data_IF_612884563620
#
_entry.id   IF_612884563620
#
_cell.length_a   1.000
_cell.length_b   1.000
_cell.length_c   1.000
_cell.angle_alpha   90.00
_cell.angle_beta   90.00
_cell.angle_gamma   90.00
#
_symmetry.space_group_name_H-M   'P 1'
#
loop_
_entity.id
_entity.type
_entity.pdbx_description
1 polymer ?
#
# COMPACT_ATOMS: atom_id res chain seq x y z
N UNK A 1 -26.64 33.91 -12.28
CA UNK A 1 -25.24 33.58 -11.17
C UNK A 1 -25.99 33.07 -9.99
N UNK A 2 -25.61 32.00 -9.91
CA UNK A 2 -26.18 31.28 -8.61
C UNK A 2 -25.06 30.95 -7.91
N UNK A 3 -25.18 31.39 -6.34
CA UNK A 3 -24.60 31.19 -5.57
C UNK A 3 -24.44 29.81 -4.70
N UNK A 4 -23.23 29.18 -4.75
CA UNK A 4 -22.88 27.74 -4.51
C UNK A 4 -23.05 27.80 -2.59
N UNK A 5 -23.28 26.60 -2.44
CA UNK A 5 -24.42 25.86 -1.07
C UNK A 5 -23.20 26.18 -0.39
N UNK A 6 -23.14 27.02 1.06
CA UNK A 6 -22.57 26.76 1.83
C UNK A 6 -22.22 25.72 3.09
N UNK A 7 -22.54 24.66 3.00
CA UNK A 7 -22.54 23.11 3.90
C UNK A 7 -21.66 22.70 3.44
N UNK A 8 -20.55 22.72 2.14
CA UNK A 8 -19.32 22.21 1.85
C UNK A 8 -18.37 22.25 2.23
N UNK A 9 -18.40 22.89 3.89
CA UNK A 9 -16.63 22.60 4.76
C UNK A 9 -17.04 21.37 5.82
N UNK A 10 -17.05 20.34 5.39
CA UNK A 10 -16.68 19.10 6.32
C UNK A 10 -15.48 18.58 6.14
N UNK A 11 -14.33 18.52 6.18
CA UNK A 11 -13.60 17.61 6.82
C UNK A 11 -12.75 16.85 5.31
N UNK A 12 -12.08 17.16 4.77
CA UNK A 12 -11.03 16.60 3.45
C UNK A 12 -10.66 15.40 4.06
N UNK A 13 -10.85 14.24 3.50
CA UNK A 13 -10.28 12.75 3.74
C UNK A 13 -8.81 13.05 2.74
N UNK A 14 -7.99 13.01 4.19
CA UNK A 14 -6.33 13.08 3.62
C UNK A 14 -5.93 11.60 2.69
N UNK A 15 -4.97 11.71 1.39
CA UNK A 15 -4.65 11.27 0.63
C UNK A 15 -4.08 9.53 1.44
N UNK A 16 -3.60 9.65 2.79
CA UNK A 16 -3.37 8.49 3.79
C UNK A 16 -4.57 7.66 3.76
N UNK A 17 -5.66 8.30 4.10
CA UNK A 17 -7.18 7.54 4.52
C UNK A 17 -7.58 6.97 3.38
N UNK A 18 -7.82 7.87 1.99
CA UNK A 18 -8.10 7.60 0.90
C UNK A 18 -7.55 6.18 0.35
N UNK A 19 -6.28 6.14 0.48
CA UNK A 19 -5.13 5.73 -0.05
C UNK A 19 -5.52 4.00 1.16
N UNK A 20 -5.66 4.06 2.09
CA UNK A 20 -5.70 2.35 3.10
C UNK A 20 -7.72 2.47 2.71
N UNK A 21 -8.03 3.25 2.33
CA UNK A 21 -9.30 2.55 1.93
C UNK A 21 -9.34 1.14 0.51
N UNK A 22 -8.69 2.26 -0.23
CA UNK A 22 -8.33 0.58 -1.04
C UNK A 22 -7.11 -0.46 -0.84
N UNK A 23 -6.08 -0.11 -0.43
CA UNK A 23 -5.03 -1.07 -0.18
C UNK A 23 -5.09 -1.64 1.07
N UNK A 24 -5.75 -1.35 2.00
CA UNK A 24 -5.73 -1.49 2.91
C UNK A 24 -6.42 -2.81 2.95
N UNK A 25 -6.58 -3.64 2.50
CA UNK A 25 -7.48 -4.71 1.91
C UNK A 25 -6.98 -5.91 1.46
N UNK A 26 -6.86 -7.05 2.43
CA UNK A 26 -5.97 -8.08 1.61
C UNK A 26 -6.78 -8.71 0.47
N UNK A 27 -7.54 -8.88 0.30
CA UNK A 27 -8.46 -9.13 -1.11
C UNK A 27 -8.11 -8.78 -2.19
N UNK A 28 -8.24 -7.13 -1.94
CA UNK A 28 -7.54 -6.08 -3.61
C UNK A 28 -6.43 -6.92 -3.65
N UNK A 29 -5.88 -6.45 -2.34
CA UNK A 29 -4.03 -6.71 -2.95
C UNK A 29 -4.03 -8.09 -4.04
N UNK A 30 -4.82 -9.25 -3.46
CA UNK A 30 -4.67 -10.34 -4.39
C UNK A 30 -5.35 -10.35 -5.57
N UNK A 31 -6.54 -9.68 -5.52
CA UNK A 31 -6.97 -9.29 -6.62
C UNK A 31 -5.99 -8.81 -7.83
N UNK A 32 -5.73 -7.30 -7.25
CA UNK A 32 -4.68 -6.95 -8.00
C UNK A 32 -3.90 -7.82 -8.70
N UNK A 33 -2.70 -8.73 -7.68
CA UNK A 33 -1.85 -9.52 -8.43
C UNK A 33 -2.24 -10.68 -9.33
N UNK A 34 -3.47 -10.49 -9.42
CA UNK A 34 -4.04 -11.85 -9.99
C UNK A 34 -4.29 -11.32 -11.42
N UNK A 35 -4.72 -10.13 -11.46
CA UNK A 35 -5.44 -8.93 -12.81
C UNK A 35 -3.90 -8.79 -13.18
N UNK A 36 -2.72 -8.50 -12.75
CA UNK A 36 -1.22 -8.16 -12.98
C UNK A 36 -0.75 -9.39 -13.60
N UNK A 37 -1.12 -10.71 -13.33
CA UNK A 37 -1.02 -12.44 -13.99
C UNK A 37 -1.51 -12.08 -14.84
N UNK A 38 -2.59 -11.80 -15.28
CA UNK A 38 -3.46 -11.77 -16.56
C UNK A 38 -4.73 -12.45 -16.59
N UNK A 39 -5.37 -12.91 -15.05
CA UNK A 39 -6.76 -12.88 -14.66
C UNK A 39 -7.53 -12.41 -15.06
N UNK A 40 -8.54 -12.08 -16.41
CA UNK A 40 -9.74 -11.24 -16.70
C UNK A 40 -11.12 -11.82 -16.05
N UNK A 41 -11.61 -13.05 -15.66
CA UNK A 41 -12.97 -13.53 -15.06
C UNK A 41 -12.86 -13.86 -13.86
N UNK A 42 -13.92 -13.94 -13.12
CA UNK A 42 -15.14 -14.59 -12.12
C UNK A 42 -13.92 -15.68 -11.73
N UNK A 43 -14.22 -16.78 -12.72
CA UNK A 43 -13.87 -18.17 -12.45
C UNK A 43 -12.30 -18.17 -12.35
N UNK A 44 -11.71 -17.37 -13.01
CA UNK A 44 -9.88 -17.24 -12.63
C UNK A 44 -9.59 -16.52 -11.29
N UNK A 45 -10.20 -16.02 -10.33
CA UNK A 45 -10.15 -15.60 -9.10
C UNK A 45 -10.45 -16.58 -7.98
N UNK A 46 -11.64 -16.59 -8.22
CA UNK A 46 -12.09 -18.11 -7.39
C UNK A 46 -11.37 -19.46 -7.50
N UNK A 47 -10.90 -19.23 -8.49
CA UNK A 47 -9.84 -20.98 -9.23
C UNK A 47 -8.28 -20.66 -8.16
N UNK A 48 -7.83 -19.94 -8.15
CA UNK A 48 -6.79 -19.22 -7.64
C UNK A 48 -6.79 -19.24 -5.58
N UNK A 49 -8.16 -17.95 -5.43
CA UNK A 49 -8.26 -17.60 -4.47
C UNK A 49 -9.45 -18.08 -4.24
N UNK A 50 -9.36 -19.04 -2.82
CA UNK A 50 -10.38 -20.05 -2.74
C UNK A 50 -11.23 -18.35 -1.57
N UNK A 51 -11.88 -17.33 -2.07
CA UNK A 51 -12.39 -16.67 -1.88
C UNK A 51 -13.72 -16.71 -1.85
N UNK A 52 -14.78 -16.35 -1.23
CA UNK A 52 -16.36 -16.19 -0.93
C UNK A 52 -16.51 -15.50 -2.43
N UNK A 53 -17.50 -15.43 -3.23
CA UNK A 53 -18.13 -14.92 -3.65
C UNK A 53 -18.83 -13.57 -3.15
N UNK A 54 -19.07 -13.28 -2.16
CA UNK A 54 -19.61 -12.51 -1.67
C UNK A 54 -19.00 -11.23 -1.09
N UNK A 55 -18.00 -12.07 -0.81
CA UNK A 55 -16.35 -10.95 -0.58
C UNK A 55 -15.82 -9.99 -1.90
N UNK A 56 -15.78 -11.36 -2.99
CA UNK A 56 -15.38 -11.25 -4.53
C UNK A 56 -16.00 -10.36 -4.93
N UNK A 57 -17.46 -10.44 -4.80
CA UNK A 57 -18.16 -9.09 -5.41
C UNK A 57 -17.88 -8.05 -5.13
N UNK A 58 -17.85 -7.89 -3.58
CA UNK A 58 -17.96 -6.54 -3.11
C UNK A 58 -16.48 -5.76 -2.69
N UNK A 59 -15.42 -6.85 -3.56
CA UNK A 59 -14.36 -5.98 -4.05
C UNK A 59 -14.14 -5.52 -5.76
N UNK A 60 -14.47 -6.32 -6.05
CA UNK A 60 -14.62 -6.01 -7.47
C UNK A 60 -15.40 -4.84 -7.70
N UNK A 61 -17.12 -4.68 -6.93
CA UNK A 61 -17.85 -3.38 -7.24
C UNK A 61 -16.67 -2.34 -6.66
N UNK A 62 -15.74 -2.15 -5.31
CA UNK A 62 -14.75 -1.42 -5.18
C UNK A 62 -13.51 -1.04 -5.95
N UNK A 63 -13.00 -2.03 -6.67
CA UNK A 63 -12.00 -1.62 -7.77
C UNK A 63 -12.86 -0.68 -9.10
N UNK A 64 -14.29 -0.65 -9.17
CA UNK A 64 -15.29 -0.28 -10.75
C UNK A 64 -15.55 1.16 -10.21
N UNK A 65 -15.70 0.91 -8.45
CA UNK A 65 -16.04 2.82 -7.91
C UNK A 65 -15.11 3.19 -7.68
N UNK A 66 -14.22 2.37 -7.55
CA UNK A 66 -12.64 3.62 -7.77
C UNK A 66 -12.05 3.88 -8.98
N UNK A 67 -12.54 3.43 -10.25
CA UNK A 67 -12.23 3.45 -11.48
C UNK A 67 -10.79 2.81 -12.01
N UNK A 68 -10.28 1.96 -11.04
CA UNK A 68 -9.35 1.07 -10.89
C UNK A 68 -9.48 -0.30 -12.36
N UNK A 69 -10.69 -0.65 -12.38
CA UNK A 69 -11.52 -1.53 -13.31
C UNK A 69 -12.28 -0.83 -13.71
N UNK A 70 -12.63 -1.72 -15.24
CA UNK A 70 -13.89 -1.73 -16.00
C UNK A 70 -14.60 -3.12 -16.41
N UNK A 71 -15.67 -3.31 -15.92
CA UNK A 71 -16.33 -4.30 -16.30
C UNK A 71 -16.99 -4.06 -17.76
N UNK A 72 -17.01 -5.60 -18.79
CA UNK A 72 -16.79 -5.77 -19.51
C UNK A 72 -17.82 -7.09 -20.33
N UNK A 73 -19.13 -6.83 -20.82
CA UNK A 73 -19.57 -8.48 -20.92
C UNK A 73 -19.43 -8.74 -22.66
N UNK A 74 -19.39 -10.06 -22.74
CA UNK A 74 -18.45 -10.54 -24.27
C UNK A 74 -20.28 -10.75 -25.06
N UNK A 75 -20.31 -10.25 -26.04
CA UNK A 75 -21.67 -10.69 -26.75
C UNK A 75 -21.74 -11.99 -27.33
N UNK A 76 -22.92 -12.78 -27.00
CA UNK A 76 -23.14 -13.41 -26.84
C UNK A 76 -22.65 -14.99 -25.88
N UNK A 77 -21.73 -14.81 -24.98
CA UNK A 77 -21.65 -15.31 -23.89
C UNK A 77 -21.91 -14.78 -22.76
N UNK A 78 -22.93 -15.39 -21.51
CA UNK A 78 -22.40 -15.19 -20.24
C UNK A 78 -21.29 -14.50 -19.64
N UNK A 79 -19.95 -14.68 -20.16
CA UNK A 79 -18.88 -14.68 -19.98
C UNK A 79 -18.48 -12.92 -19.49
N UNK A 80 -18.47 -12.24 -18.15
CA UNK A 80 -18.31 -11.18 -17.79
C UNK A 80 -16.64 -10.78 -17.81
N UNK A 81 -15.70 -10.18 -18.37
CA UNK A 81 -14.49 -9.93 -18.31
C UNK A 81 -14.17 -8.53 -17.70
N UNK A 82 -13.26 -8.13 -15.98
CA UNK A 82 -12.57 -7.11 -15.51
C UNK A 82 -11.60 -7.07 -15.90
N UNK A 83 -11.09 -5.62 -16.91
CA UNK A 83 -10.01 -5.21 -17.60
C UNK A 83 -9.35 -4.03 -16.62
N UNK A 84 -8.13 -3.67 -16.07
CA UNK A 84 -7.40 -2.77 -15.47
C UNK A 84 -8.09 -1.39 -16.93
N UNK A 85 -8.01 -0.54 -15.96
CA UNK A 85 -8.41 0.78 -16.30
C UNK A 85 -7.15 1.71 -16.32
N UNK A 86 -6.96 2.89 -16.70
CA UNK A 86 -5.44 3.20 -16.76
C UNK A 86 -5.21 3.51 -15.17
N UNK A 87 -6.12 3.84 -14.22
CA UNK A 87 -5.24 4.23 -13.07
C UNK A 87 -5.44 2.87 -12.59
N UNK A 88 -5.99 1.52 -12.76
CA UNK A 88 -5.54 0.48 -12.45
C UNK A 88 -4.27 0.06 -12.54
N UNK A 89 -3.69 0.50 -14.33
CA UNK A 89 -2.30 0.53 -14.41
C UNK A 89 -1.22 1.36 -13.65
N UNK A 90 -2.01 2.44 -13.46
CA UNK A 90 -0.70 3.10 -12.85
C UNK A 90 -0.66 2.84 -11.20
N UNK A 91 -1.42 1.79 -10.54
CA UNK A 91 -1.28 0.88 -9.43
C UNK A 91 -0.05 0.22 -9.49
N UNK A 92 0.28 -0.07 -10.67
CA UNK A 92 0.68 -1.08 -10.67
C UNK A 92 2.42 -1.06 -10.08
N UNK A 93 3.54 0.28 -9.85
CA UNK A 93 4.43 0.53 -9.68
C UNK A 93 4.41 0.19 -7.91
N UNK A 94 3.05 0.74 -7.24
CA UNK A 94 3.20 0.05 -5.68
C UNK A 94 2.96 -1.45 -5.71
N UNK A 95 2.26 -1.71 -6.47
CA UNK A 95 2.41 -3.88 -6.67
C UNK A 95 3.48 -4.42 -6.17
N UNK A 96 4.35 -3.65 -7.88
CA UNK A 96 5.56 -4.31 -7.71
C UNK A 96 6.61 -3.74 -6.61
N UNK A 97 6.13 -2.50 -6.01
CA UNK A 97 7.36 -2.06 -4.74
C UNK A 97 6.93 -3.14 -3.93
N UNK A 98 6.06 -3.45 -3.35
CA UNK A 98 5.62 -4.31 -2.78
C UNK A 98 5.90 -5.82 -2.94
N UNK A 99 6.16 -6.51 -3.83
CA UNK A 99 6.54 -7.51 -4.36
C UNK A 99 8.10 -7.89 -4.02
N UNK A 100 8.56 -6.52 -4.26
CA UNK A 100 10.34 -6.30 -4.09
C UNK A 100 10.64 -6.45 -2.60
N UNK A 101 9.92 -5.97 -1.87
CA UNK A 101 9.76 -5.90 -0.37
C UNK A 101 9.28 -7.11 0.08
N UNK A 102 8.57 -8.17 -0.47
CA UNK A 102 8.31 -9.16 -0.12
C UNK A 102 9.53 -10.53 -0.26
N UNK A 103 10.15 -10.04 -1.65
CA UNK A 103 11.17 -10.61 -1.81
C UNK A 103 12.50 -10.77 -0.67
N UNK A 104 12.76 -9.38 -0.30
CA UNK A 104 13.64 -8.65 0.15
C UNK A 104 13.39 -9.21 1.75
N UNK A 105 12.18 -9.08 2.59
CA UNK A 105 11.89 -9.54 3.73
C UNK A 105 11.19 -10.41 4.57
N UNK A 106 10.28 -11.17 3.05
CA UNK A 106 9.45 -12.14 3.90
C UNK A 106 10.65 -13.90 3.54
N UNK A 107 10.58 -14.10 4.79
CA UNK A 107 12.00 -15.35 4.57
C UNK A 107 11.00 -16.68 5.09
N UNK A 108 9.62 -16.43 4.78
CA UNK A 108 8.78 -17.87 4.68
C UNK A 108 9.56 -18.64 4.03
N UNK A 109 9.59 -19.93 4.46
CA UNK A 109 9.73 -21.24 2.96
C UNK A 109 8.15 -21.31 2.29
N UNK A 110 8.30 -21.15 1.05
CA UNK A 110 6.25 -21.56 0.00
C UNK A 110 6.37 -20.11 -0.21
N UNK A 111 6.27 -19.10 0.21
CA UNK A 111 5.94 -17.51 -0.23
C UNK A 111 5.86 -17.38 -1.39
N UNK A 112 5.15 -17.44 -1.84
CA UNK A 112 4.62 -16.73 -3.18
C UNK A 112 5.28 -15.27 -3.71
N UNK A 113 6.19 -16.12 -5.41
CA UNK A 113 6.49 -14.50 -5.55
C UNK A 113 6.33 -14.47 -7.01
N UNK A 114 5.29 -13.16 -7.41
CA UNK A 114 4.52 -13.68 -8.70
C UNK A 114 5.75 -13.97 -10.12
N UNK A 115 6.33 -15.00 -11.18
CA UNK A 115 7.50 -14.84 -11.47
C UNK A 115 6.78 -13.97 -12.71
N UNK A 116 6.94 -12.63 -12.39
CA UNK A 116 7.04 -11.30 -13.37
C UNK A 116 8.42 -11.60 -14.45
N UNK A 117 8.73 -11.01 -15.60
CA UNK A 117 10.05 -10.58 -16.61
C UNK A 117 9.46 -9.10 -16.62
N UNK A 118 10.73 -8.30 -17.22
CA UNK A 118 10.51 -7.35 -17.22
C UNK A 118 11.00 -7.18 -19.25
N UNK A 119 10.37 -6.08 -19.86
CA UNK A 119 10.57 -6.24 -21.42
C UNK A 119 12.05 -5.96 -21.71
N UNK A 120 13.11 -6.10 -20.87
CA UNK A 120 14.31 -6.36 -21.14
C UNK A 120 14.74 -8.27 -21.27
N UNK A 121 14.52 -8.76 -20.65
CA UNK A 121 13.94 -10.10 -20.40
C UNK A 121 14.68 -10.96 -19.19
N UNK A 122 14.66 -9.77 -18.44
CA UNK A 122 15.75 -10.21 -17.17
C UNK A 122 13.88 -10.98 -15.48
N UNK A 123 13.83 -11.31 -14.91
CA UNK A 123 13.21 -11.67 -13.83
C UNK A 123 13.54 -10.12 -13.69
N UNK A 124 11.98 -9.79 -12.99
CA UNK A 124 11.35 -8.38 -12.75
C UNK A 124 12.15 -8.09 -11.13
N UNK A 125 13.27 -7.52 -11.16
CA UNK A 125 13.30 -6.79 -9.85
C UNK A 125 13.32 -5.20 -9.90
N UNK A 126 12.99 -4.25 -8.76
CA UNK A 126 13.13 -3.40 -8.64
C UNK A 126 13.48 -2.28 -8.01
N UNK A 127 13.73 -0.93 -8.13
CA UNK A 127 13.84 -0.39 -7.15
C UNK A 127 13.33 1.28 -7.41
N UNK A 128 12.97 2.31 -6.45
CA UNK A 128 12.66 3.17 -6.71
C UNK A 128 13.42 4.53 -6.81
N UNK A 129 13.60 5.41 -7.60
CA UNK A 129 14.71 6.65 -8.00
C UNK A 129 13.31 7.57 -8.00
N UNK A 130 14.40 8.33 -7.66
CA UNK A 130 13.83 10.10 -7.47
C UNK A 130 13.54 10.40 -9.06
N UNK A 131 12.78 10.80 -9.57
CA UNK A 131 11.99 11.19 -10.92
C UNK A 131 12.93 12.81 -11.11
N UNK A 132 13.81 13.50 -10.09
CA UNK A 132 14.45 14.41 -11.17
C UNK A 132 16.01 14.20 -11.08
N UNK A 133 16.00 13.78 -9.92
CA UNK A 133 17.56 12.92 -10.00
C UNK A 133 18.00 11.66 -10.31
N UNK A 134 17.30 10.86 -10.19
CA UNK A 134 17.21 9.41 -10.66
C UNK A 134 18.17 8.62 -9.46
N UNK A 135 18.86 9.07 -8.06
CA UNK A 135 19.18 8.81 -7.78
C UNK A 135 18.61 7.78 -6.90
N UNK A 136 18.47 6.48 -6.19
CA UNK A 136 17.67 5.52 -5.49
C UNK A 136 17.14 6.20 -3.95
N UNK A 137 15.72 6.21 -4.05
CA UNK A 137 15.24 6.50 -2.66
C UNK A 137 15.59 6.14 -1.31
N UNK A 138 16.12 6.47 -0.55
CA UNK A 138 15.75 5.99 0.64
C UNK A 138 14.96 6.87 1.93
N UNK A 139 14.29 6.02 2.42
CA UNK A 139 13.57 6.94 3.51
C UNK A 139 13.82 8.17 4.42
N UNK A 140 15.41 7.92 4.76
CA UNK A 140 16.32 8.84 5.58
C UNK A 140 16.58 9.94 4.98
N UNK A 141 16.86 9.93 3.71
CA UNK A 141 16.78 10.66 2.30
C UNK A 141 15.65 11.58 2.18
N UNK A 142 14.96 11.77 2.82
CA UNK A 142 13.24 12.28 2.94
C UNK A 142 13.33 13.35 4.01
N UNK A 143 12.90 14.83 3.55
CA UNK A 143 12.16 15.47 4.52
C UNK A 143 11.08 15.43 4.56
N UNK A 144 9.87 15.37 5.06
CA UNK A 144 8.47 16.33 5.10
C UNK A 144 8.32 17.49 6.11
N UNK A 145 7.54 18.12 5.38
CA UNK A 145 7.17 19.58 5.99
C UNK A 145 6.65 18.90 7.65
N UNK A 146 6.79 19.61 8.91
CA UNK A 146 5.89 19.57 9.95
C UNK A 146 4.76 19.88 9.60
N UNK A 147 4.41 20.64 8.91
CA UNK A 147 2.70 21.49 8.95
C UNK A 147 1.94 20.45 8.22
N UNK A 148 2.32 19.43 7.91
CA UNK A 148 1.52 18.28 7.33
C UNK A 148 1.05 17.02 8.55
N UNK A 149 -0.48 17.50 8.98
CA UNK A 149 -0.71 16.00 10.71
C UNK A 149 -0.86 14.91 9.93
N UNK A 150 -0.24 13.87 10.35
CA UNK A 150 -0.99 12.67 9.86
C UNK A 150 -2.53 12.86 10.45
N UNK A 151 -3.27 12.82 9.39
CA UNK A 151 -4.76 12.94 9.75
C UNK A 151 -5.45 12.29 11.05
N UNK A 152 -6.38 11.86 11.60
CA UNK A 152 -6.13 10.61 12.97
C UNK A 152 -7.45 10.31 11.97
N UNK A 153 -7.73 8.85 11.87
CA UNK A 153 -8.48 7.71 11.33
C UNK A 153 -10.12 8.49 11.72
N UNK A 154 -10.75 8.94 10.77
CA UNK A 154 -12.25 9.34 11.01
C UNK A 154 -12.85 8.09 11.48
N UNK A 155 -14.23 8.45 12.56
CA UNK A 155 -15.20 7.27 12.81
C UNK A 155 -15.62 6.78 11.77
N UNK A 156 -15.84 6.97 10.36
CA UNK A 156 -16.62 6.59 9.55
C UNK A 156 -15.84 5.52 8.55
N UNK A 157 -14.21 5.45 9.12
CA UNK A 157 -13.55 4.52 8.61
C UNK A 157 -13.90 3.05 8.75
N UNK A 158 -15.17 2.63 9.82
CA UNK A 158 -15.77 1.44 10.22
C UNK A 158 -15.97 0.32 8.95
N UNK A 159 -15.98 0.77 7.60
CA UNK A 159 -16.25 -0.55 6.49
C UNK A 159 -15.19 -1.20 6.20
N UNK A 160 -14.00 -1.19 6.78
CA UNK A 160 -12.68 -1.69 6.16
C UNK A 160 -12.21 -2.64 7.46
N UNK A 161 -13.17 -3.12 8.12
CA UNK A 161 -12.39 -4.35 9.07
C UNK A 161 -12.07 -5.14 8.48
N UNK A 162 -10.79 -5.60 9.07
CA UNK A 162 -10.15 -7.09 8.30
C UNK A 162 -11.72 -8.23 7.95
N UNK A 163 -11.68 -9.00 7.29
CA UNK A 163 -12.10 -10.05 7.02
C UNK A 163 -11.62 -11.11 8.02
N UNK A 164 -11.74 -11.52 9.03
CA UNK A 164 -11.74 -12.55 10.10
C UNK A 164 -11.83 -13.67 9.32
N UNK A 165 -12.16 -13.89 8.08
CA UNK A 165 -13.15 -14.68 7.64
C UNK A 165 -12.63 -15.74 6.02
N UNK A 166 -12.92 -16.92 6.55
CA UNK A 166 -12.38 -17.81 5.75
C UNK A 166 -11.66 -17.72 3.82
N UNK A 167 -11.09 -18.25 3.62
CA UNK A 167 -10.34 -18.42 2.05
C UNK A 167 -8.29 -18.39 2.40
N UNK A 168 -7.96 -18.84 1.31
CA UNK A 168 -6.71 -19.31 1.27
C UNK A 168 -6.37 -18.85 -0.34
N UNK A 169 -4.78 -18.10 -0.15
CA UNK A 169 -4.28 -17.94 -1.17
C UNK A 169 -3.80 -19.52 -1.65
N UNK A 170 -4.48 -20.50 -2.64
CA UNK A 170 -4.06 -21.24 -3.25
C UNK A 170 -2.81 -21.28 -3.87
N UNK A 171 -2.01 -19.94 -4.19
CA UNK A 171 -0.33 -19.83 -4.92
C UNK A 171 0.05 -19.77 -3.66
N UNK A 172 -0.06 -19.78 -2.44
CA UNK A 172 0.59 -19.72 -1.11
C UNK A 172 0.05 -20.60 -0.44
N UNK A 173 0.30 -21.84 -0.61
CA UNK A 173 -0.27 -23.27 0.14
C UNK A 173 0.40 -23.51 1.29
N UNK A 174 -0.55 -23.55 2.39
CA UNK A 174 -0.21 -23.28 3.63
C UNK A 174 0.95 -22.18 4.37
N UNK A 175 0.68 -20.86 3.76
CA UNK A 175 1.53 -20.19 4.04
C UNK A 175 0.35 -19.20 4.91
N UNK A 176 0.81 -18.73 6.13
CA UNK A 176 -0.17 -17.57 7.04
C UNK A 176 0.31 -16.42 6.06
N UNK A 177 -1.34 -15.54 6.33
CA UNK A 177 -1.16 -14.11 5.16
C UNK A 177 0.51 -13.58 5.05
N UNK A 178 0.57 -13.33 3.33
CA UNK A 178 1.74 -12.81 3.63
C UNK A 178 2.54 -11.40 4.58
N UNK A 179 3.64 -11.39 5.01
CA UNK A 179 4.27 -10.46 5.88
C UNK A 179 3.85 -8.90 5.30
N UNK A 180 3.50 -8.55 4.24
CA UNK A 180 3.11 -7.10 3.39
C UNK A 180 1.43 -6.89 3.75
N UNK A 181 1.05 -7.80 3.47
CA UNK A 181 -0.52 -8.06 3.47
C UNK A 181 -0.98 -7.62 4.97
N UNK A 182 -0.13 -8.84 5.81
CA UNK A 182 -0.78 -8.30 7.36
C UNK A 182 -0.46 -7.07 7.80
N UNK A 183 0.34 -6.64 7.20
CA UNK A 183 0.92 -4.61 7.90
C UNK A 183 -0.21 -3.97 6.91
N UNK A 184 0.04 -3.45 5.58
CA UNK A 184 -1.03 -2.99 4.59
C UNK A 184 -2.69 -3.66 5.05
N UNK A 185 -2.73 -4.28 5.10
CA UNK A 185 -4.19 -4.89 5.73
C UNK A 185 -4.54 -4.15 7.01
N UNK A 186 -3.79 -3.37 7.58
CA UNK A 186 -4.07 -2.58 9.63
C UNK A 186 -3.60 -1.72 8.98
N UNK A 187 -4.70 -0.57 9.08
CA UNK A 187 -5.01 0.53 8.67
C UNK A 187 -4.24 1.49 10.07
N UNK A 188 -4.61 0.67 11.08
CA UNK A 188 -3.53 1.16 12.49
C UNK A 188 -2.18 0.74 12.42
N UNK A 189 -2.15 -0.38 12.28
CA UNK A 189 -0.54 -0.39 11.82
C UNK A 189 0.10 0.57 11.11
N UNK A 190 -0.28 0.36 10.03
CA UNK A 190 -0.28 1.52 8.91
C UNK A 190 0.03 3.05 9.10
N UNK A 191 -1.00 3.78 10.05
CA UNK A 191 -0.39 4.88 10.56
C UNK A 191 0.20 5.15 11.91
N UNK A 192 0.78 4.16 12.83
CA UNK A 192 2.04 4.08 13.23
C UNK A 192 3.27 3.93 12.34
N UNK A 193 3.10 2.60 11.47
CA UNK A 193 4.44 3.28 10.87
C UNK A 193 4.42 4.59 10.12
N UNK A 194 3.69 4.59 9.58
CA UNK A 194 3.37 6.62 8.76
C UNK A 194 4.04 7.83 10.47
N UNK A 195 3.46 7.07 11.26
CA UNK A 195 3.97 8.73 12.49
C UNK A 195 4.80 8.00 13.01
N UNK A 196 5.99 6.65 13.36
CA UNK A 196 6.86 6.82 13.35
C UNK A 196 8.24 6.91 12.51
N UNK A 197 7.61 6.83 10.69
CA UNK A 197 8.48 7.54 9.82
C UNK A 197 8.64 9.11 9.37
N UNK A 198 7.55 9.45 10.07
CA UNK A 198 8.11 11.34 10.78
C UNK A 198 8.35 11.54 11.93
N UNK A 199 8.89 10.93 12.48
CA UNK A 199 9.51 11.39 13.38
C UNK A 199 9.22 10.98 15.13
N UNK A 200 7.70 10.69 15.03
CA UNK A 200 7.01 10.69 16.68
C UNK A 200 7.64 9.50 17.15
N UNK A 201 8.84 9.34 17.68
CA UNK A 201 9.44 8.13 18.39
C UNK A 201 9.01 7.66 19.90
N UNK A 202 7.95 8.67 20.46
CA UNK A 202 7.90 8.70 22.29
C UNK A 202 6.33 8.10 21.56
N UNK A 203 5.73 7.32 22.60
CA UNK A 203 4.11 6.53 22.50
C UNK A 203 3.24 7.88 22.83
N UNK A 204 3.54 9.00 23.52
CA UNK A 204 2.53 10.68 23.71
C UNK A 204 2.76 10.79 21.98
N UNK A 205 3.88 11.23 21.58
CA UNK A 205 4.03 11.69 20.39
C UNK A 205 2.95 10.98 18.93
N UNK A 206 3.14 9.45 19.10
CA UNK A 206 2.34 8.82 18.48
C UNK A 206 1.15 8.58 18.39
N UNK A 207 0.67 8.84 19.78
CA UNK A 207 -0.95 9.12 20.04
C UNK A 207 -1.70 10.28 19.61
N UNK A 208 -0.34 11.30 19.85
CA UNK A 208 -0.91 12.64 19.18
C UNK A 208 -0.94 12.90 17.61
N UNK A 209 -0.17 12.24 16.89
CA UNK A 209 0.03 12.03 15.17
C UNK A 209 -0.96 11.15 14.70
N UNK A 210 -1.20 9.82 15.38
CA UNK A 210 -2.49 8.82 15.06
C UNK A 210 -3.97 9.45 15.44
N UNK A 211 -4.28 9.62 16.85
CA UNK A 211 -5.00 10.13 17.25
C UNK A 211 -5.86 8.88 18.19
N UNK A 212 -5.06 7.40 17.96
CA UNK A 212 -5.51 6.12 18.22
C UNK A 212 -5.35 6.40 19.51
N UNK A 213 -6.43 5.52 20.44
CA UNK A 213 -6.79 5.11 21.67
C UNK A 213 -5.55 4.42 22.07
N UNK A 214 -4.83 4.71 23.53
CA UNK A 214 -3.33 4.04 23.94
C UNK A 214 -3.58 2.90 23.99
N UNK A 215 -3.97 1.69 24.28
CA UNK A 215 -4.42 0.55 23.77
C UNK A 215 -4.28 -0.19 22.47
N UNK A 216 -4.97 0.17 21.80
CA UNK A 216 -5.11 0.29 20.04
C UNK A 216 -3.14 0.46 19.54
N UNK A 217 -2.78 1.50 20.18
CA UNK A 217 -1.26 1.70 19.73
C UNK A 217 -0.26 0.39 20.10
N UNK A 218 -0.86 0.25 21.89
CA UNK A 218 0.04 -0.57 22.39
C UNK A 218 0.01 -2.33 21.52
N UNK A 219 -1.36 -2.30 21.06
CA UNK A 219 -1.27 -3.90 20.21
C UNK A 219 -0.78 -3.93 19.36
N UNK A 220 -0.97 -2.94 18.57
CA UNK A 220 -0.72 -2.56 17.03
C UNK A 220 0.94 -2.46 17.04
N UNK A 221 1.84 -1.94 18.40
CA UNK A 221 3.50 -1.67 18.28
C UNK A 221 3.71 -3.37 18.50
N UNK A 222 3.45 -4.02 19.53
CA UNK A 222 3.42 -5.23 19.65
C UNK A 222 3.39 -6.08 18.36
N UNK A 223 2.34 -6.30 17.81
CA UNK A 223 2.07 -6.58 16.22
C UNK A 223 3.06 -6.18 15.33
N UNK A 224 3.54 -5.01 15.33
CA UNK A 224 4.97 -4.30 14.47
C UNK A 224 6.07 -4.91 14.99
N UNK A 225 6.60 -5.31 16.06
CA UNK A 225 7.26 -5.74 17.29
C UNK A 225 7.84 -7.17 16.39
N UNK A 226 6.45 -7.81 16.44
CA UNK A 226 6.62 -9.41 16.28
C UNK A 226 6.73 -9.74 14.52
N UNK A 227 6.31 -8.75 14.17
CA UNK A 227 6.72 -8.62 12.58
C UNK A 227 8.11 -8.37 12.08
N UNK A 228 8.84 -7.42 13.14
CA UNK A 228 10.32 -7.25 12.88
C UNK A 228 10.23 -5.76 11.92
N UNK A 229 9.27 -5.03 12.43
CA UNK A 229 9.03 -3.72 11.74
C UNK A 229 9.19 -2.78 12.83
N UNK A 230 8.82 -2.84 13.71
CA UNK A 230 9.71 -1.73 15.16
C UNK A 230 10.37 -2.60 15.82
N UNK A 231 11.34 -1.92 16.42
CA UNK A 231 11.63 -1.89 17.62
C UNK A 231 11.67 -1.30 18.90
N UNK A 232 11.50 -1.42 20.19
CA UNK A 232 11.54 -0.32 21.29
C UNK A 232 12.92 -0.30 21.66
N UNK A 233 13.43 0.91 22.50
CA UNK A 233 14.41 0.69 23.29
C UNK A 233 14.39 1.54 24.34
N UNK A 234 14.91 1.41 25.42
CA UNK A 234 14.82 1.73 26.91
C UNK A 234 15.56 3.14 26.79
N UNK A 235 14.77 4.20 27.04
CA UNK A 235 15.58 6.06 27.15
C UNK A 235 15.79 6.38 28.41
N UNK A 236 14.67 5.83 29.50
CA UNK A 236 14.78 6.86 30.63
C UNK A 236 14.74 5.06 31.53
N UNK A 237 14.85 5.30 32.63
CA UNK A 237 14.67 4.14 33.94
C UNK A 237 14.24 4.89 35.00
N UNK A 238 12.65 4.63 35.63
CA UNK A 238 12.52 4.64 36.87
C UNK A 238 11.89 6.40 36.35
N UNK A 239 10.50 6.33 36.01
CA UNK A 239 9.67 4.97 35.62
C UNK A 239 9.92 4.47 33.50
N UNK A 240 9.97 3.39 33.58
CA UNK A 240 10.55 3.24 31.96
C UNK A 240 9.75 3.72 30.99
N UNK A 241 11.05 4.23 30.31
CA UNK A 241 10.08 4.90 29.11
C UNK A 241 10.84 4.24 27.58
N UNK A 242 10.17 4.05 26.91
CA UNK A 242 10.62 3.57 25.60
C UNK A 242 10.34 4.81 24.51
N UNK A 243 11.36 4.61 23.39
CA UNK A 243 11.43 5.38 21.79
C UNK A 243 11.60 3.93 21.31
N UNK A 244 10.34 4.40 20.20
CA UNK A 244 10.10 3.31 19.56
C UNK A 244 10.78 3.64 18.21
N UNK A 245 11.27 2.55 17.37
CA UNK A 245 12.46 3.45 16.10
C UNK A 245 11.41 1.79 14.95
N UNK A 246 11.19 2.38 13.44
CA UNK A 246 11.55 1.56 12.72
C UNK A 246 12.70 0.67 12.10
N UNK A 247 12.49 -0.49 11.81
CA UNK A 247 13.57 -1.44 11.14
C UNK A 247 13.69 -1.09 10.16
N UNK A 248 15.34 -1.62 9.57
CA UNK A 248 15.34 -1.58 8.18
C UNK A 248 14.21 -1.96 7.33
N UNK A 249 13.87 -3.42 7.45
CA UNK A 249 12.13 -3.70 7.29
C UNK A 249 11.36 -2.67 6.62
N UNK A 250 10.43 -1.88 7.48
CA UNK A 250 9.92 -0.98 7.84
C UNK A 250 10.48 0.37 6.92
N UNK A 251 11.42 0.89 7.26
CA UNK A 251 12.05 1.85 6.36
C UNK A 251 11.92 1.63 4.93
N UNK A 252 11.92 0.26 4.20
CA UNK A 252 11.94 -0.29 3.13
C UNK A 252 10.41 0.11 2.44
N UNK A 253 9.11 0.16 3.55
CA UNK A 253 7.82 0.05 2.95
C UNK A 253 7.52 1.54 2.45
N UNK A 254 8.59 2.75 3.02
CA UNK A 254 8.74 3.62 2.63
C UNK A 254 8.20 4.11 0.86
N UNK A 255 8.82 3.01 0.10
CA UNK A 255 9.09 3.06 -1.21
C UNK A 255 7.67 2.88 -1.91
N UNK A 256 7.12 1.69 -1.22
CA UNK A 256 5.79 1.30 -1.41
C UNK A 256 4.40 2.25 -1.28
N UNK A 257 4.93 2.88 -0.02
CA UNK A 257 3.83 3.98 0.59
C UNK A 257 3.93 4.80 -0.79
N UNK A 258 4.79 5.91 -1.06
CA UNK A 258 5.35 6.27 -2.07
C UNK A 258 4.83 6.57 -3.39
N UNK A 259 4.97 5.31 -3.75
CA UNK A 259 3.91 5.02 -5.34
C UNK A 259 2.58 5.19 -5.10
N UNK A 260 1.90 4.32 -4.14
CA UNK A 260 0.67 4.44 -3.23
C UNK A 260 0.09 6.29 -3.15
N UNK A 261 0.96 6.50 -2.60
CA UNK A 261 0.52 8.33 -2.67
C UNK A 261 0.73 9.31 -3.95
N UNK A 262 1.19 8.88 -5.07
CA UNK A 262 1.20 9.39 -5.83
C UNK A 262 0.12 9.21 -7.02
N UNK A 263 0.31 7.39 -6.90
CA UNK A 263 -1.36 7.28 -7.66
C UNK A 263 -2.57 7.61 -7.20
N UNK A 264 -2.51 8.15 -5.57
CA UNK A 264 -3.97 8.22 -5.15
C UNK A 264 -4.22 10.38 -5.51
N UNK A 265 -2.51 10.82 -5.51
CA UNK A 265 -2.97 12.44 -5.52
C UNK A 265 -3.14 12.25 -7.09
N UNK A 266 -2.90 11.58 -7.95
CA UNK A 266 -3.40 11.19 -9.45
C UNK A 266 -4.83 10.81 -9.69
N UNK A 267 -5.28 9.99 -8.93
CA UNK A 267 -6.96 9.33 -9.60
C UNK A 267 -7.94 9.34 -8.41
N UNK A 268 -7.35 9.78 -7.46
CA UNK A 268 -8.50 10.12 -6.22
C UNK A 268 -9.23 11.92 -6.19
N UNK A 269 -10.61 11.76 -5.91
CA UNK A 269 -10.71 12.94 -5.90
C UNK A 269 -11.01 13.45 -4.44
N UNK A 270 -10.57 14.79 -4.37
CA UNK A 270 -10.69 15.40 -2.93
C UNK A 270 -9.24 14.96 -1.70
N UNK A 271 -8.46 14.13 -2.62
CA UNK A 271 -6.99 14.26 -2.44
C UNK A 271 -6.04 15.01 -2.47
N UNK A 272 -5.44 16.07 -1.56
CA UNK A 272 -4.46 16.90 -1.83
C UNK A 272 -3.30 16.56 -0.67
N UNK A 273 -2.46 15.53 -1.14
CA UNK A 273 -1.10 15.55 -0.57
C UNK A 273 -0.39 16.78 -0.53
N UNK A 274 -0.93 17.89 0.38
CA UNK A 274 0.31 19.21 0.89
C UNK A 274 1.61 19.09 0.64
N UNK A 275 1.85 17.81 1.35
CA UNK A 275 3.24 17.61 1.60
C UNK A 275 4.04 16.27 0.98
N UNK A 276 4.17 15.95 -0.75
CA UNK A 276 4.35 14.83 -0.79
C UNK A 276 6.12 14.14 -0.41
N UNK A 277 6.86 15.18 0.75
CA UNK A 277 8.05 15.33 0.99
C UNK A 277 9.25 15.78 0.23
N UNK A 278 10.01 16.18 0.90
CA UNK A 278 11.42 16.60 -0.29
C UNK A 278 12.40 15.91 -0.29
N UNK A 279 13.34 15.55 -1.28
CA UNK A 279 14.39 14.82 -1.33
C UNK A 279 15.50 15.68 -1.18
N UNK A 280 16.08 15.08 0.21
CA UNK A 280 17.30 16.10 0.44
C UNK A 280 18.61 16.02 -0.31
N UNK A 281 18.92 14.95 -1.33
CA UNK A 281 20.06 14.98 -2.17
C UNK A 281 20.04 16.43 -3.65
N UNK A 282 18.43 16.26 -4.39
CA UNK A 282 18.26 17.26 -4.90
C UNK A 282 17.11 18.58 -5.25
N UNK A 283 16.67 19.07 -3.26
CA UNK A 283 15.81 19.42 -3.19
C UNK A 283 14.56 19.35 -3.86
N UNK A 284 14.27 18.41 -4.25
CA UNK A 284 13.06 18.50 -5.32
C UNK A 284 11.65 18.03 -4.48
N UNK A 285 10.75 17.62 -5.01
CA UNK A 285 9.25 17.58 -4.78
C UNK A 285 9.85 16.26 -4.76
N UNK A 286 9.62 15.32 -3.76
CA UNK A 286 9.75 13.68 -4.18
C UNK A 286 8.31 13.07 -5.15
N UNK A 287 8.99 12.53 -5.98
CA UNK A 287 8.37 12.02 -6.91
C UNK A 287 9.24 10.48 -7.45
N UNK A 288 9.10 9.43 -7.04
CA UNK A 288 9.63 8.07 -6.85
C UNK A 288 8.95 7.80 -8.59
N UNK A 289 9.90 7.06 -9.49
CA UNK A 289 9.65 6.16 -10.58
C UNK A 289 10.50 4.86 -9.80
N UNK A 290 9.16 4.08 -10.26
CA UNK A 290 10.08 2.17 -10.25
C UNK A 290 10.71 2.19 -11.14
N UNK A 291 12.07 1.62 -11.40
CA UNK A 291 12.74 1.69 -12.53
C UNK A 291 13.51 -0.51 -11.54
N UNK A 292 13.85 -0.80 -13.35
CA UNK A 292 14.55 -2.08 -13.40
C UNK A 292 16.03 -2.33 -12.64
N UNK A 293 16.24 -3.25 -11.86
CA UNK A 293 17.45 -3.56 -11.43
C UNK A 293 18.49 -4.01 -12.19
N UNK A 294 17.78 -4.59 -13.66
CA UNK A 294 18.80 -5.10 -14.65
C UNK A 294 19.08 -4.28 -15.62
N UNK A 295 18.14 -2.95 -16.23
CA UNK A 295 18.69 -2.48 -17.17
C UNK A 295 18.00 -0.69 -16.80
N UNK A 296 17.66 -0.30 -15.80
CA UNK A 296 17.48 0.72 -15.09
C UNK A 296 15.93 1.62 -15.83
N UNK A 297 15.44 0.84 -17.08
CA UNK A 297 14.47 1.53 -17.94
C UNK A 297 13.40 1.77 -16.54
N UNK A 298 12.60 2.63 -16.79
CA UNK A 298 11.09 2.50 -16.23
C UNK A 298 10.50 1.37 -16.09
N UNK A 299 9.58 1.15 -14.92
CA UNK A 299 8.87 -0.11 -14.97
C UNK A 299 7.07 0.08 -14.36
N UNK A 300 6.12 0.07 -15.88
CA UNK A 300 5.01 -0.17 -15.65
C UNK A 300 4.39 -1.20 -15.60
N UNK A 301 2.73 -1.01 -15.84
CA UNK A 301 1.77 -2.42 -16.39
C UNK A 301 2.55 -2.75 -18.03
N UNK A 302 2.36 -1.89 -18.56
CA UNK A 302 2.96 -2.07 -20.20
C UNK A 302 4.02 -2.86 -20.25
N UNK A 303 5.19 -2.71 -19.36
CA UNK A 303 6.38 -3.07 -19.14
C UNK A 303 7.32 -4.49 -18.96
N UNK A 304 6.17 -5.29 -18.47
CA UNK A 304 6.19 -6.75 -18.09
C UNK A 304 5.14 -7.53 -18.23
N UNK A 305 5.88 -8.94 -18.08
CA UNK A 305 4.69 -9.69 -18.55
C UNK A 305 5.03 -11.04 -17.62
N UNK A 306 4.11 -12.04 -17.24
CA UNK A 306 4.32 -13.16 -16.24
C UNK A 306 5.06 -14.45 -17.22
N UNK A 307 6.63 -14.99 -16.92
CA UNK A 307 6.98 -15.96 -17.14
C UNK A 307 6.11 -16.86 -17.45
N UNK A 308 6.22 -17.44 -18.61
CA UNK A 308 5.00 -18.68 -19.42
C UNK A 308 6.22 -19.83 -18.56
#
# INVERSE_FOLDING_TARGET
MTHPNPRMQQAGNTNLAAMLNIVADRWVILLLRELYLGAKSWSQFVDVLDISPAILNKRLKLLIETGCLKKESVAGKRETRYLLTQAGKDLYPFMAAAREWQIRWDKRKGAFVSPLMHNCGAPLRTYSACGACHKTLKAQEIRFSADDPIIPDSKDSRHFRLSSTAGADRRSPGAKVGKFIQVMGDRRATLIISALGRGALKFDDISKATGLHPAIITERLRKLQLLGLCQQRLYQERPDRFVYSLTASAQDLFETATHLRQWAEQWLKDTHDTNPGTHLLCDQPLKAQLRCQSCHNEVDFDSIYAAT
#
